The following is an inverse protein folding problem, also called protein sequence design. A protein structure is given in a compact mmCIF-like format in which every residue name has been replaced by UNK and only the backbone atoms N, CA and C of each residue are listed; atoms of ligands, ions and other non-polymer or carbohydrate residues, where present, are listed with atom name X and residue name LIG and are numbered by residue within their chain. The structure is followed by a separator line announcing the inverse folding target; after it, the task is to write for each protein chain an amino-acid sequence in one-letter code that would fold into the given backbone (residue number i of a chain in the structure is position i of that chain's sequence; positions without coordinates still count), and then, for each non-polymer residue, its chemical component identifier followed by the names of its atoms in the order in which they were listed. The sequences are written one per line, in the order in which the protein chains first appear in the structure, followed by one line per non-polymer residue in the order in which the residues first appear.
data_IF_318644760909
#
_entry.id   IF_318644760909
#
_cell.length_a   1.000
_cell.length_b   1.000
_cell.length_c   1.000
_cell.angle_alpha   90.00
_cell.angle_beta   90.00
_cell.angle_gamma   90.00
#
_symmetry.space_group_name_H-M   'P 1'
#
loop_
_entity.id
_entity.type
_entity.pdbx_description
1 polymer ?
#
# COMPACT_ATOMS: atom_id res chain seq x y z
N UNK A 1 -14.90 -8.13 -1.68
CA UNK A 1 -13.66 -7.76 -2.70
C UNK A 1 -14.99 -7.04 -4.07
N UNK A 2 -14.73 -5.55 -4.14
CA UNK A 2 -15.36 -4.52 -4.80
C UNK A 2 -14.71 -4.21 -6.00
N UNK A 3 -14.98 -4.09 -7.38
CA UNK A 3 -14.09 -3.40 -8.40
C UNK A 3 -14.74 -2.34 -9.04
N UNK A 4 -13.98 -1.23 -8.80
CA UNK A 4 -14.40 -0.14 -9.49
C UNK A 4 -13.67 0.16 -10.93
N UNK A 5 -14.80 -0.02 -12.39
CA UNK A 5 -14.44 0.74 -13.51
C UNK A 5 -14.30 2.27 -13.41
N UNK A 6 -13.37 2.59 -14.29
CA UNK A 6 -12.89 4.00 -14.99
C UNK A 6 -12.99 4.76 -13.30
N UNK A 7 -12.00 4.19 -12.41
CA UNK A 7 -11.83 4.70 -11.24
C UNK A 7 -10.98 6.43 -11.38
N UNK A 8 -11.46 7.76 -10.65
CA UNK A 8 -10.11 8.49 -10.77
C UNK A 8 -9.54 8.18 -9.71
N UNK A 9 -7.77 8.31 -9.93
CA UNK A 9 -6.76 7.93 -9.42
C UNK A 9 -6.21 9.65 -8.84
N UNK A 10 -7.29 10.85 -8.78
CA UNK A 10 -6.67 12.04 -8.26
C UNK A 10 -6.38 12.23 -7.07
N UNK A 11 -7.24 11.54 -5.86
CA UNK A 11 -6.14 11.02 -4.80
C UNK A 11 -5.74 10.33 -3.98
N UNK A 12 -5.34 9.56 -4.96
CA UNK A 12 -4.24 8.58 -5.02
C UNK A 12 -2.86 8.42 -5.74
N UNK A 13 -2.79 10.09 -6.08
CA UNK A 13 -1.04 10.59 -5.90
C UNK A 13 -1.07 11.57 -5.40
N UNK A 14 0.42 12.13 -5.18
CA UNK A 14 0.78 13.20 -4.10
C UNK A 14 0.56 14.78 -5.38
N UNK A 15 1.07 14.12 -6.70
CA UNK A 15 1.08 15.43 -7.34
C UNK A 15 -0.50 15.75 -7.47
N UNK A 16 -1.91 15.33 -7.43
CA UNK A 16 -3.00 15.44 -7.60
C UNK A 16 -3.42 14.82 -9.04
N UNK A 17 -3.22 14.57 -9.85
CA UNK A 17 -3.13 14.43 -10.95
C UNK A 17 -4.72 13.92 -11.21
N UNK A 18 -5.72 13.93 -12.00
CA UNK A 18 -6.82 13.66 -12.60
C UNK A 18 -6.66 12.68 -13.55
N UNK A 19 -6.26 11.59 -13.43
CA UNK A 19 -6.30 10.43 -13.95
C UNK A 19 -7.18 9.12 -13.75
N UNK A 20 -7.55 8.24 -14.75
CA UNK A 20 -8.58 7.16 -14.60
C UNK A 20 -7.58 5.71 -14.72
N UNK A 21 -8.22 5.10 -13.68
CA UNK A 21 -7.22 3.72 -14.09
C UNK A 21 -8.89 3.24 -14.72
N UNK A 22 -8.30 1.99 -15.67
CA UNK A 22 -9.40 1.26 -16.51
C UNK A 22 -10.34 0.32 -15.69
N UNK A 23 -9.62 -0.28 -14.40
CA UNK A 23 -10.10 -0.84 -13.40
C UNK A 23 -9.66 -0.72 -11.80
N UNK A 24 -10.25 -0.80 -11.09
CA UNK A 24 -9.54 -0.02 -9.43
C UNK A 24 -10.11 -0.98 -8.81
N UNK A 25 -9.24 -1.22 -7.57
CA UNK A 25 -9.61 -2.51 -6.23
C UNK A 25 -8.89 -2.32 -5.33
N UNK A 26 -8.91 -2.08 -3.86
CA UNK A 26 -8.18 -2.19 -2.93
C UNK A 26 -7.96 -3.10 -2.47
N UNK A 27 -7.49 -3.68 -1.77
CA UNK A 27 -6.86 -4.87 -0.93
C UNK A 27 -6.38 -5.00 0.88
N UNK A 28 -7.30 -5.72 1.46
CA UNK A 28 -7.12 -5.31 3.21
C UNK A 28 -6.21 -6.66 3.43
N UNK A 29 -6.52 -7.37 2.85
CA UNK A 29 -5.27 -8.80 3.20
C UNK A 29 -4.70 -9.58 2.07
N UNK A 30 -3.84 -10.31 2.57
CA UNK A 30 -3.02 -11.48 2.05
C UNK A 30 -3.39 -12.40 0.87
N UNK A 31 -5.12 -12.91 1.70
CA UNK A 31 -6.03 -13.95 1.12
C UNK A 31 -6.56 -13.27 -0.33
N UNK A 32 -7.04 -11.82 0.33
CA UNK A 32 -7.92 -10.83 -0.83
C UNK A 32 -6.76 -10.15 -2.18
N UNK A 33 -5.71 -9.94 -1.86
CA UNK A 33 -4.37 -9.90 -2.81
C UNK A 33 -4.51 -11.13 -3.80
N UNK A 34 -4.39 -12.58 -2.88
CA UNK A 34 -4.14 -14.09 -3.31
C UNK A 34 -5.44 -14.20 -4.54
N UNK A 35 -6.65 -13.69 -4.21
CA UNK A 35 -8.01 -13.88 -5.04
C UNK A 35 -7.80 -12.85 -6.15
N UNK A 36 -7.55 -12.18 -5.69
CA UNK A 36 -7.70 -10.80 -7.09
C UNK A 36 -6.24 -11.51 -7.87
N UNK A 37 -5.33 -11.83 -7.44
CA UNK A 37 -3.99 -12.33 -8.64
C UNK A 37 -4.37 -13.48 -8.99
N UNK A 38 -5.22 -14.57 -8.60
CA UNK A 38 -5.36 -15.50 -9.47
C UNK A 38 -6.77 -14.95 -9.91
N UNK A 39 -7.76 -14.63 -9.98
CA UNK A 39 -8.87 -14.32 -10.35
C UNK A 39 -8.56 -13.46 -11.65
N UNK A 40 -7.90 -12.54 -11.95
CA UNK A 40 -7.43 -11.74 -12.76
C UNK A 40 -6.23 -11.72 -13.35
N UNK A 41 -5.47 -13.27 -13.22
CA UNK A 41 -4.25 -13.44 -13.42
C UNK A 41 -3.58 -12.69 -14.90
N UNK A 42 -4.49 -13.19 -16.06
CA UNK A 42 -4.21 -12.26 -17.40
C UNK A 42 -4.30 -10.82 -17.48
N UNK A 43 -4.99 -10.22 -17.05
CA UNK A 43 -5.10 -8.55 -16.48
C UNK A 43 -3.79 -7.93 -16.51
N UNK A 44 -3.57 -6.89 -16.73
CA UNK A 44 -2.14 -6.09 -16.72
C UNK A 44 -2.29 -5.60 -15.25
N UNK A 45 -1.36 -5.31 -14.26
CA UNK A 45 -1.67 -5.07 -13.04
C UNK A 45 -0.84 -3.71 -12.91
N UNK A 46 -1.37 -2.87 -12.07
CA UNK A 46 -0.42 -2.03 -11.64
C UNK A 46 -0.78 -1.51 -9.87
N UNK A 47 0.37 -1.87 -9.23
CA UNK A 47 0.41 -1.85 -7.83
C UNK A 47 0.38 -0.23 -7.25
N UNK A 48 0.06 -0.34 -6.32
CA UNK A 48 0.01 1.17 -5.97
C UNK A 48 0.18 1.29 -4.20
N UNK A 49 0.89 1.95 -3.92
CA UNK A 49 0.73 2.33 -2.30
C UNK A 49 0.36 3.01 -1.53
N UNK A 50 0.70 4.25 -1.44
CA UNK A 50 0.36 5.91 -1.36
C UNK A 50 0.60 6.76 -2.65
N UNK A 51 1.06 6.52 -3.53
CA UNK A 51 1.19 7.09 -4.56
C UNK A 51 2.15 8.49 -4.35
N UNK A 52 2.48 8.64 -3.47
CA UNK A 52 3.88 9.63 -3.09
C UNK A 52 4.93 9.85 -3.42
N UNK A 53 5.23 8.99 -4.24
CA UNK A 53 6.82 9.20 -5.46
C UNK A 53 6.36 8.40 -6.62
N UNK A 54 5.50 8.74 -7.78
CA UNK A 54 4.91 8.85 -8.87
C UNK A 54 4.29 9.79 -9.75
N UNK A 55 5.07 10.07 -10.91
CA UNK A 55 4.01 10.44 -11.90
C UNK A 55 2.96 10.16 -12.63
N UNK A 56 1.93 10.50 -12.63
CA UNK A 56 0.91 9.70 -13.36
C UNK A 56 0.61 10.78 -14.83
N UNK A 57 1.03 10.16 -15.93
CA UNK A 57 0.87 11.23 -17.03
C UNK A 57 -0.36 11.13 -17.90
N UNK A 58 -0.72 9.68 -17.70
CA UNK A 58 -1.81 9.23 -18.90
C UNK A 58 -2.91 8.18 -18.01
N UNK A 59 -4.28 8.12 -18.46
CA UNK A 59 -4.97 7.14 -17.95
C UNK A 59 -4.19 5.58 -17.76
N UNK A 60 -4.36 4.91 -16.63
CA UNK A 60 -3.68 3.56 -16.30
C UNK A 60 -4.98 2.73 -17.57
N UNK A 61 -4.47 2.02 -18.20
CA UNK A 61 -4.94 0.87 -18.94
C UNK A 61 -5.07 -0.67 -17.84
N UNK A 62 -5.33 -0.88 -17.36
CA UNK A 62 -4.98 -2.27 -16.32
C UNK A 62 -5.64 -1.89 -15.25
N UNK A 63 -5.84 -3.42 -14.17
CA UNK A 63 -6.33 -3.53 -13.00
C UNK A 63 -5.22 -2.28 -11.81
N UNK A 64 -5.64 -1.59 -11.24
CA UNK A 64 -4.68 -0.88 -10.44
C UNK A 64 -5.30 -1.53 -9.00
N UNK A 65 -3.92 -2.31 -8.27
CA UNK A 65 -4.83 -2.64 -6.88
C UNK A 65 -3.82 -1.99 -5.83
N UNK A 66 -4.84 -1.40 -5.31
CA UNK A 66 -4.19 -0.33 -4.06
C UNK A 66 -3.92 -1.44 -2.89
N UNK A 67 -2.35 -1.70 -2.13
CA UNK A 67 -2.46 -1.84 -1.05
C UNK A 67 -2.44 -1.82 0.22
N UNK A 68 -3.62 -1.84 0.94
CA UNK A 68 -4.11 -1.37 2.19
C UNK A 68 -4.68 -2.51 3.32
N UNK A 69 -3.19 -3.44 3.06
CA UNK A 69 -3.11 -4.28 4.00
C UNK A 69 -2.36 -4.24 5.56
N UNK A 70 -3.18 -3.82 6.46
CA UNK A 70 -2.65 -3.01 7.51
C UNK A 70 -2.16 -4.30 8.59
N UNK A 71 -1.46 -4.09 9.43
CA UNK A 71 -0.65 -5.01 10.33
C UNK A 71 0.68 -4.29 10.95
N UNK A 72 1.15 -4.16 11.97
CA UNK A 72 2.28 -4.22 12.87
C UNK A 72 2.31 -5.31 13.89
N UNK A 73 3.47 -5.96 13.74
CA UNK A 73 4.02 -7.32 14.62
C UNK A 73 5.50 -7.49 15.18
N UNK A 74 5.63 -7.11 16.61
CA UNK A 74 7.04 -7.45 16.86
C UNK A 74 7.14 -8.81 17.09
N UNK A 75 8.19 -10.05 16.39
CA UNK A 75 8.08 -10.74 16.19
C UNK A 75 9.06 -11.48 17.27
N UNK A 76 10.15 -10.58 17.79
CA UNK A 76 11.18 -10.91 18.72
C UNK A 76 11.64 -10.03 19.23
N UNK A 77 11.85 -9.22 20.42
CA UNK A 77 12.47 -8.39 20.97
C UNK A 77 13.68 -9.01 22.22
N UNK A 78 14.81 -8.54 22.10
CA UNK A 78 15.94 -8.42 23.48
C UNK A 78 16.33 -7.30 23.90
N UNK A 79 17.56 -7.28 24.81
CA UNK A 79 17.89 -5.99 25.06
C UNK A 79 18.79 -4.83 24.40
N UNK A 80 18.88 -5.47 22.51
CA UNK A 80 19.79 -4.65 22.04
C UNK A 80 18.68 -4.48 20.78
N UNK A 81 17.95 -5.01 20.64
CA UNK A 81 17.25 -5.56 19.08
C UNK A 81 15.90 -5.95 19.70
N UNK A 82 15.04 -5.26 18.59
CA UNK A 82 13.40 -5.45 18.00
C UNK A 82 13.47 -6.24 17.00
N UNK A 83 12.64 -6.81 16.13
CA UNK A 83 12.25 -7.07 14.74
C UNK A 83 10.75 -7.05 15.20
N UNK A 84 10.41 -5.93 14.06
CA UNK A 84 8.94 -5.61 13.73
C UNK A 84 8.74 -6.25 11.91
N UNK A 85 7.77 -6.77 11.93
CA UNK A 85 7.23 -6.95 10.63
C UNK A 85 6.17 -5.74 10.78
N UNK A 86 5.63 -5.31 8.98
CA UNK A 86 5.30 -4.03 9.15
C UNK A 86 5.04 -4.23 7.64
N UNK A 87 3.05 -4.56 7.81
CA UNK A 87 2.48 -4.62 6.33
C UNK A 87 2.58 -3.54 5.22
N UNK A 88 2.59 -4.15 4.03
CA UNK A 88 2.92 -2.97 3.07
C UNK A 88 2.00 -2.30 2.87
N UNK A 89 0.85 -1.97 3.42
CA UNK A 89 -0.18 -0.92 3.50
C UNK A 89 -0.49 0.02 4.60
N UNK A 90 0.76 -0.14 5.69
CA UNK A 90 1.10 0.85 6.51
C UNK A 90 0.93 2.06 6.09
N UNK A 91 0.87 2.94 6.94
CA UNK A 91 1.47 4.67 6.62
C UNK A 91 3.06 4.96 7.44
N UNK A 92 3.85 5.09 6.30
CA UNK A 92 5.18 4.93 6.87
C UNK A 92 5.01 6.18 7.66
N UNK A 93 4.54 7.10 7.36
CA UNK A 93 5.30 7.91 9.13
C UNK A 93 4.33 7.47 10.13
N UNK A 94 3.26 7.25 10.16
CA UNK A 94 2.21 6.95 11.00
C UNK A 94 3.03 5.18 12.29
N UNK A 95 3.58 4.52 10.82
CA UNK A 95 4.79 3.07 11.55
C UNK A 95 6.18 4.10 12.35
N UNK A 96 6.72 5.38 11.83
CA UNK A 96 7.90 5.71 12.24
C UNK A 96 7.30 6.38 13.87
N UNK A 97 6.33 7.11 13.99
CA UNK A 97 5.98 7.40 15.25
C UNK A 97 5.85 6.22 15.93
N UNK A 98 4.39 5.43 15.30
CA UNK A 98 4.55 4.35 16.13
C UNK A 98 6.09 3.50 16.74
N UNK A 99 6.86 3.09 16.44
CA UNK A 99 7.92 2.95 16.92
C UNK A 99 8.92 3.71 18.14
N UNK A 100 8.57 4.92 17.80
CA UNK A 100 9.31 5.71 18.50
C UNK A 100 8.46 5.73 19.62
N UNK A 101 6.95 5.98 19.98
CA UNK A 101 6.14 5.75 21.16
C UNK A 101 6.43 4.51 21.97
N UNK A 102 6.93 2.83 21.16
CA UNK A 102 7.30 2.00 21.75
C UNK A 102 8.63 2.16 22.15
N UNK A 103 9.22 3.41 22.35
CA UNK A 103 10.99 3.28 22.39
C UNK A 103 11.70 2.92 21.51
N UNK A 104 11.29 2.19 20.47
CA UNK A 104 12.50 1.99 19.49
C UNK A 104 13.02 2.69 18.81
N UNK A 105 14.47 2.82 19.21
CA UNK A 105 14.91 4.06 18.05
C UNK A 105 15.80 3.13 16.71
N UNK A 106 15.82 3.85 15.41
CA UNK A 106 16.10 3.32 14.33
C UNK A 106 15.99 3.96 13.46
N UNK A 107 14.98 4.32 13.16
CA UNK A 107 13.74 4.91 12.52
C UNK A 107 13.25 6.28 12.24
N UNK A 108 13.77 7.11 13.64
CA UNK A 108 13.62 8.55 13.65
C UNK A 108 13.71 9.44 12.54
N UNK A 109 14.72 9.00 11.64
CA UNK A 109 15.88 10.25 10.93
C UNK A 109 14.91 10.44 9.64
N UNK A 110 13.50 8.60 9.69
CA UNK A 110 13.01 8.71 8.46
C UNK A 110 11.37 9.32 8.25
#
# INVERSE_FOLDING_TARGET
MQIHEHFSLKNYNSFGINVYAKQFIAVQSVAELSDVLIEFKDVKKFILGGGSNMLLTQNIDALVILIDIKGKTINKQNDNYVWITCNAGENWHEFVLWTIYQNFGGLENL
#
